data_IF_475939529783
#
_entry.id   IF_475939529783
#
_cell.length_a   1.000
_cell.length_b   1.000
_cell.length_c   1.000
_cell.angle_alpha   90.00
_cell.angle_beta   90.00
_cell.angle_gamma   90.00
#
_symmetry.space_group_name_H-M   'P 1'
#
loop_
_entity.id
_entity.type
_entity.pdbx_description
1 polymer ?
#
# COMPACT_ATOMS: atom_id res chain seq x y z
N UNK A 1 -24.80 29.03 -5.09
CA UNK A 1 -24.60 28.08 -4.35
C UNK A 1 -23.54 27.48 -4.66
N UNK A 2 -22.45 27.58 -3.88
CA UNK A 2 -21.38 26.89 -3.94
C UNK A 2 -20.78 25.20 -3.05
N UNK A 3 -21.21 24.34 -3.90
CA UNK A 3 -21.16 22.79 -3.88
C UNK A 3 -19.47 23.33 -3.65
N UNK A 4 -18.92 23.22 -2.33
CA UNK A 4 -17.64 22.62 -1.80
C UNK A 4 -17.84 21.22 -1.39
N UNK A 5 -17.91 20.69 -2.64
CA UNK A 5 -16.89 19.35 -2.28
C UNK A 5 -15.82 19.60 -1.88
N UNK A 6 -16.16 18.56 -0.39
CA UNK A 6 -14.88 18.12 0.55
C UNK A 6 -13.60 17.26 -0.79
N UNK A 7 -12.80 18.21 -1.35
CA UNK A 7 -11.67 17.79 -1.77
C UNK A 7 -10.80 16.77 -0.78
N UNK A 8 -11.34 15.32 -0.53
CA UNK A 8 -10.62 14.27 0.11
C UNK A 8 -9.63 13.81 -0.67
N UNK A 9 -7.97 14.81 -1.02
CA UNK A 9 -7.25 14.38 -1.74
C UNK A 9 -6.28 15.93 -1.59
N UNK A 10 -4.59 15.05 -1.94
CA UNK A 10 -3.56 16.30 -2.06
C UNK A 10 -4.11 17.28 -2.76
N UNK A 11 -3.20 18.36 -3.23
CA UNK A 11 -3.55 19.43 -4.00
C UNK A 11 -3.20 19.06 -5.66
N UNK A 12 -4.02 19.77 -6.52
CA UNK A 12 -4.39 19.33 -7.48
C UNK A 12 -3.03 19.05 -8.93
N UNK A 13 -2.08 19.76 -8.32
CA UNK A 13 -0.63 19.72 -8.60
C UNK A 13 -0.04 18.09 -8.33
N UNK A 14 -0.30 17.70 -7.01
CA UNK A 14 0.26 16.78 -6.80
C UNK A 14 -0.48 15.02 -8.03
N UNK A 15 -2.08 15.34 -7.68
CA UNK A 15 -3.11 14.62 -8.19
C UNK A 15 -2.21 14.17 -9.48
N UNK A 16 -2.36 15.33 -10.41
CA UNK A 16 -1.71 15.41 -11.69
C UNK A 16 -0.40 14.88 -12.19
N UNK A 17 0.40 14.96 -11.32
CA UNK A 17 1.69 14.72 -11.45
C UNK A 17 1.70 13.56 -11.27
N UNK A 18 1.45 12.94 -10.15
CA UNK A 18 1.30 11.10 -10.13
C UNK A 18 0.58 10.60 -10.86
N UNK A 19 -1.01 10.68 -12.04
CA UNK A 19 -1.35 10.24 -12.56
C UNK A 19 -0.52 9.80 -14.07
N UNK A 20 0.58 10.82 -14.27
CA UNK A 20 1.52 10.87 -14.93
C UNK A 20 2.43 9.84 -14.44
N UNK A 21 3.25 9.91 -13.38
CA UNK A 21 4.62 9.16 -13.05
C UNK A 21 4.29 7.59 -12.62
N UNK A 22 3.16 6.90 -11.61
CA UNK A 22 2.37 6.12 -11.64
C UNK A 22 2.41 4.90 -12.57
N UNK A 23 2.48 5.12 -13.80
CA UNK A 23 2.58 4.70 -15.12
C UNK A 23 3.93 4.38 -15.26
N UNK A 24 4.89 5.30 -15.58
CA UNK A 24 6.54 4.95 -15.47
C UNK A 24 6.67 3.96 -14.26
N UNK A 25 7.26 4.74 -12.69
CA UNK A 25 7.53 4.03 -11.88
C UNK A 25 7.10 2.67 -11.82
N UNK A 26 5.73 1.87 -12.43
CA UNK A 26 4.77 0.82 -12.32
C UNK A 26 5.69 -0.21 -13.44
N UNK A 27 5.85 0.69 -14.85
CA UNK A 27 6.77 -0.12 -15.73
C UNK A 27 8.33 -0.34 -15.63
N UNK A 28 8.74 0.38 -14.66
CA UNK A 28 10.37 0.59 -13.91
C UNK A 28 10.46 -0.33 -13.15
N UNK A 29 9.33 -0.46 -12.16
CA UNK A 29 9.17 -1.70 -11.37
C UNK A 29 9.25 -2.90 -12.29
N UNK A 30 8.81 -3.13 -13.13
CA UNK A 30 8.26 -4.59 -13.89
C UNK A 30 9.53 -4.61 -14.74
N UNK A 31 10.19 -3.92 -15.50
CA UNK A 31 11.35 -4.09 -15.72
C UNK A 31 12.67 -4.48 -15.04
N UNK A 32 12.65 -4.16 -13.32
CA UNK A 32 14.06 -4.77 -12.84
C UNK A 32 13.09 -5.82 -12.14
N UNK A 33 11.69 -6.52 -12.69
CA UNK A 33 11.47 -7.79 -12.15
C UNK A 33 11.81 -8.85 -13.32
N UNK A 34 11.96 -7.89 -14.54
CA UNK A 34 12.57 -9.53 -15.42
C UNK A 34 14.12 -9.36 -15.74
N UNK A 35 14.66 -8.23 -15.49
CA UNK A 35 15.99 -7.82 -15.58
C UNK A 35 16.93 -8.39 -14.30
N UNK A 36 16.12 -8.74 -13.22
CA UNK A 36 17.23 -9.12 -11.94
C UNK A 36 18.12 -10.45 -12.14
N UNK A 37 18.28 -10.62 -13.26
CA UNK A 37 19.44 -11.86 -13.29
C UNK A 37 20.65 -11.44 -14.75
N UNK A 38 20.24 -10.44 -14.72
CA UNK A 38 21.05 -9.59 -15.83
C UNK A 38 21.90 -8.37 -14.95
N UNK A 39 21.30 -7.71 -14.28
CA UNK A 39 21.37 -6.12 -13.67
C UNK A 39 21.41 -6.34 -11.90
N UNK A 40 22.08 -5.52 -11.33
CA UNK A 40 21.18 -5.33 -9.69
C UNK A 40 20.20 -5.36 -9.30
N UNK A 41 19.51 -6.27 -9.07
CA UNK A 41 17.68 -5.97 -8.98
C UNK A 41 17.27 -7.17 -8.31
N UNK A 42 15.73 -7.53 -8.82
CA UNK A 42 15.49 -8.77 -9.02
C UNK A 42 13.73 -8.76 -8.87
N UNK A 43 13.23 -9.88 -8.14
CA UNK A 43 11.57 -10.01 -7.95
C UNK A 43 11.04 -9.12 -6.78
N UNK A 44 12.30 -9.14 -5.35
CA UNK A 44 12.04 -8.17 -4.53
C UNK A 44 12.00 -6.97 -4.88
N UNK A 45 13.15 -5.78 -5.23
CA UNK A 45 13.51 -4.92 -5.26
C UNK A 45 12.28 -4.11 -6.15
N UNK A 46 11.86 -5.19 -7.34
CA UNK A 46 10.70 -4.75 -8.28
C UNK A 46 9.94 -4.79 -7.88
N UNK A 47 9.42 -5.90 -6.85
CA UNK A 47 8.13 -5.93 -6.39
C UNK A 47 7.80 -4.77 -5.39
N UNK A 48 8.97 -4.25 -4.69
CA UNK A 48 8.90 -2.66 -3.80
C UNK A 48 8.75 -1.42 -4.53
N UNK A 49 8.98 -1.01 -5.36
CA UNK A 49 8.97 -0.37 -6.59
C UNK A 49 7.72 -0.59 -6.82
N UNK A 50 6.87 -1.42 -7.53
CA UNK A 50 5.32 -1.91 -7.68
C UNK A 50 4.64 -1.39 -6.61
N UNK A 51 5.02 -1.83 -5.14
CA UNK A 51 4.14 -1.36 -4.17
C UNK A 51 4.48 0.28 -3.88
N UNK A 52 5.21 0.85 -3.81
CA UNK A 52 5.46 1.96 -3.94
C UNK A 52 4.61 3.14 -4.78
N UNK A 53 4.31 2.15 -6.08
CA UNK A 53 3.27 2.78 -6.82
C UNK A 53 2.18 2.88 -6.12
N UNK A 54 1.15 1.92 -5.77
CA UNK A 54 0.06 1.90 -5.26
C UNK A 54 0.14 2.94 -3.93
N UNK A 55 1.49 3.04 -3.15
CA UNK A 55 1.15 3.80 -2.72
C UNK A 55 1.35 5.43 -2.45
N UNK A 56 1.91 5.86 -3.41
CA UNK A 56 1.70 6.58 -4.30
C UNK A 56 0.79 7.29 -4.56
N UNK A 57 0.08 6.28 -5.18
CA UNK A 57 -1.57 6.76 -6.05
C UNK A 57 -2.55 7.05 -4.10
N UNK A 58 -2.21 6.09 -3.52
CA UNK A 58 -3.74 6.39 -2.50
C UNK A 58 -3.02 7.30 -1.21
N UNK A 59 -1.54 7.69 -1.22
CA UNK A 59 -1.18 9.30 -0.79
C UNK A 59 -2.01 10.40 -1.92
N UNK A 60 -1.75 10.40 -2.86
CA UNK A 60 -2.46 11.12 -4.25
C UNK A 60 -3.96 11.50 -4.17
N UNK A 61 -4.54 10.18 -4.28
CA UNK A 61 -6.14 10.62 -4.07
C UNK A 61 -7.24 9.89 -3.32
N UNK A 62 -6.23 10.12 -2.24
CA UNK A 62 -6.93 9.21 -0.48
C UNK A 62 -6.99 7.71 -0.77
N UNK A 63 -7.49 7.41 0.88
CA UNK A 63 -7.67 6.33 1.13
C UNK A 63 -8.75 5.28 0.46
N UNK A 64 -10.22 6.14 -0.19
CA UNK A 64 -10.77 5.62 -0.32
C UNK A 64 -10.92 5.13 -1.77
N UNK A 65 -10.19 5.96 -2.14
CA UNK A 65 -9.55 5.01 -3.80
C UNK A 65 -8.68 3.88 -3.55
N UNK A 66 -7.76 3.90 -2.36
CA UNK A 66 -6.98 2.74 -2.22
C UNK A 66 -7.63 1.16 -2.23
N UNK A 67 -8.59 1.18 -1.27
CA UNK A 67 -9.58 0.97 -0.81
C UNK A 67 -10.61 0.27 -2.27
N UNK A 68 -10.70 1.21 -2.33
CA UNK A 68 -11.68 0.75 -3.96
C UNK A 68 -10.89 0.27 -5.06
N UNK A 69 -9.49 0.47 -5.26
CA UNK A 69 -8.70 -0.67 -6.61
C UNK A 69 -8.31 -1.45 -6.12
N UNK A 70 -8.11 -1.50 -4.89
CA UNK A 70 -7.40 -3.42 -4.35
C UNK A 70 -7.98 -3.19 -3.03
N UNK A 71 -8.95 -4.23 -2.95
CA UNK A 71 -9.42 -4.38 -2.01
C UNK A 71 -8.55 -5.45 -1.30
N UNK A 72 -8.38 -5.58 0.51
CA UNK A 72 -7.98 -6.27 1.04
C UNK A 72 -7.94 -8.10 0.50
N UNK A 73 -9.11 -8.84 0.50
CA UNK A 73 -9.04 -9.79 -0.52
C UNK A 73 -7.92 -10.07 -1.94
N UNK A 74 -8.15 -8.97 -2.87
CA UNK A 74 -7.32 -8.62 -4.28
C UNK A 74 -5.79 -8.72 -3.67
N UNK A 75 -5.13 -8.42 -2.84
CA UNK A 75 -3.74 -8.33 -1.68
C UNK A 75 -3.54 -9.43 -1.42
N UNK A 76 -4.54 -10.11 -0.77
CA UNK A 76 -4.47 -11.23 -0.06
C UNK A 76 -4.39 -12.28 -1.06
N UNK A 77 -5.07 -12.53 -2.08
CA UNK A 77 -5.02 -13.53 -3.14
C UNK A 77 -3.89 -13.41 -4.26
N UNK A 78 -3.28 -12.04 -4.90
CA UNK A 78 -2.26 -11.86 -5.14
C UNK A 78 -0.98 -12.53 -4.25
N UNK A 79 -0.74 -11.92 -3.27
CA UNK A 79 0.52 -12.61 -1.79
C UNK A 79 0.38 -13.86 -1.99
N UNK A 80 -0.94 -15.31 -1.95
CA UNK A 80 -1.08 -16.14 -1.92
C UNK A 80 -0.74 -17.19 -3.05
N UNK A 81 -1.29 -15.80 -4.13
CA UNK A 81 -0.93 -17.12 -5.40
C UNK A 81 0.27 -16.34 -5.69
N UNK A 82 1.67 -15.63 -5.52
CA UNK A 82 2.94 -15.28 -5.67
C UNK A 82 3.63 -16.60 -4.94
N UNK A 83 3.26 -16.90 -3.76
CA UNK A 83 3.42 -17.83 -2.48
C UNK A 83 3.86 -19.18 -3.50
N UNK A 84 2.87 -19.83 -4.06
CA UNK A 84 2.11 -20.80 -4.92
C UNK A 84 2.87 -20.91 -5.78
N UNK A 85 3.11 -19.55 -6.91
CA UNK A 85 3.84 -19.70 -7.86
C UNK A 85 5.41 -19.71 -7.44
N UNK A 86 5.77 -19.41 -6.90
CA UNK A 86 7.49 -19.64 -6.28
C UNK A 86 7.40 -21.76 -5.46
N UNK A 87 6.30 -21.97 -4.60
CA UNK A 87 6.71 -22.88 -4.31
C UNK A 87 6.31 -24.15 -5.38
N UNK A 88 5.61 -23.64 -6.38
CA UNK A 88 5.26 -24.66 -7.42
C UNK A 88 6.59 -24.90 -8.41
N UNK A 89 7.38 -23.91 -8.72
CA UNK A 89 8.56 -24.02 -9.34
C UNK A 89 9.60 -24.78 -8.97
N UNK A 90 9.46 -24.59 -7.33
CA UNK A 90 10.62 -25.42 -6.36
C UNK A 90 9.94 -26.90 -6.44
N UNK A 91 8.79 -27.28 -6.16
CA UNK A 91 8.25 -28.59 -6.74
C UNK A 91 8.30 -28.79 -7.86
N UNK A 92 8.24 -28.72 -8.72
CA UNK A 92 8.31 -28.66 -10.30
C UNK A 92 9.95 -29.18 -10.55
N UNK A 93 11.12 -28.52 -9.96
CA UNK A 93 12.72 -28.91 -9.65
C UNK A 93 12.62 -30.51 -9.55
N UNK A 94 11.88 -31.08 -8.41
CA UNK A 94 11.66 -32.79 -7.80
C UNK A 94 11.53 -33.38 -8.97
N UNK A 95 10.89 -33.05 -10.05
CA UNK A 95 11.07 -33.75 -11.42
C UNK A 95 11.90 -34.30 -11.50
N UNK A 96 12.72 -33.17 -11.75
CA UNK A 96 14.21 -33.45 -12.01
C UNK A 96 15.54 -33.87 -10.88
N UNK A 97 15.06 -34.77 -9.39
CA UNK A 97 15.36 -35.38 -8.68
C UNK A 97 16.46 -34.03 -8.28
N UNK A 98 16.34 -32.91 -8.26
CA UNK A 98 16.71 -31.49 -6.96
C UNK A 98 15.76 -30.75 -6.80
N UNK A 99 15.49 -30.25 -5.51
CA UNK A 99 15.18 -28.86 -5.32
C UNK A 99 15.28 -27.39 -6.15
N UNK A 100 14.20 -26.88 -6.42
CA UNK A 100 14.85 -25.68 -7.65
C UNK A 100 15.66 -26.34 -8.98
N UNK A 101 15.64 -27.43 -9.20
CA UNK A 101 16.51 -27.26 -10.94
C UNK A 101 16.04 -26.69 -11.58
N UNK A 102 17.10 -26.02 -12.70
CA UNK A 102 16.36 -25.19 -13.76
C UNK A 102 16.19 -25.60 -14.90
N UNK A 103 14.90 -26.25 -14.62
CA UNK A 103 14.71 -27.69 -15.92
C UNK A 103 14.16 -26.77 -17.40
N UNK A 104 14.00 -25.21 -17.43
CA UNK A 104 13.97 -24.35 -18.59
C UNK A 104 15.52 -24.41 -19.47
N UNK A 105 16.16 -23.95 -18.69
CA UNK A 105 17.18 -23.71 -19.44
C UNK A 105 18.25 -24.89 -20.18
N UNK A 106 17.61 -26.78 -19.12
CA UNK A 106 18.03 -27.44 -19.67
C UNK A 106 17.22 -27.99 -20.83
N UNK A 107 16.42 -27.26 -21.04
CA UNK A 107 15.64 -28.20 -22.55
C UNK A 107 15.27 -26.61 -23.40
N UNK A 108 15.85 -25.71 -22.92
CA UNK A 108 15.72 -24.87 -23.74
C UNK A 108 17.30 -23.71 -23.92
N UNK A 109 18.74 -24.16 -23.89
CA UNK A 109 19.62 -22.98 -23.90
C UNK A 109 19.54 -22.08 -24.37
N UNK A 110 19.07 -20.83 -23.91
CA UNK A 110 19.32 -19.36 -24.52
C UNK A 110 20.91 -18.84 -23.97
N UNK A 111 21.50 -18.17 -25.08
CA UNK A 111 22.56 -17.37 -25.05
C UNK A 111 22.80 -16.50 -23.66
N UNK A 112 23.83 -16.94 -23.40
CA UNK A 112 24.12 -16.14 -21.84
C UNK A 112 23.98 -14.47 -22.57
N UNK A 113 23.78 -13.19 -21.51
CA UNK A 113 22.89 -11.92 -21.56
C UNK A 113 21.48 -12.20 -22.44
N UNK A 114 20.51 -13.10 -22.34
CA UNK A 114 19.22 -12.33 -22.57
C UNK A 114 18.59 -13.04 -21.56
N UNK A 115 17.20 -12.38 -21.57
CA UNK A 115 15.68 -12.47 -20.98
C UNK A 115 15.38 -13.81 -20.35
N UNK A 116 15.28 -14.42 -21.73
CA UNK A 116 15.57 -16.07 -21.38
C UNK A 116 16.51 -17.08 -20.42
N UNK A 117 17.84 -16.48 -20.74
CA UNK A 117 18.59 -17.43 -20.22
C UNK A 117 18.99 -18.00 -19.01
N UNK A 118 17.87 -17.16 -17.95
CA UNK A 118 17.95 -17.62 -16.45
C UNK A 118 16.79 -18.37 -16.18
N UNK A 119 16.28 -19.66 -17.34
CA UNK A 119 15.46 -20.51 -17.06
C UNK A 119 13.73 -20.28 -16.35
N UNK A 120 14.46 -21.09 -14.94
CA UNK A 120 13.12 -21.01 -14.06
C UNK A 120 13.31 -19.55 -12.83
N UNK A 121 14.52 -18.76 -13.10
CA UNK A 121 14.75 -18.24 -11.76
C UNK A 121 13.74 -16.52 -12.61
N UNK A 122 13.29 -16.65 -13.94
CA UNK A 122 13.06 -15.70 -14.00
C UNK A 122 11.16 -15.83 -13.83
N UNK A 123 10.84 -16.93 -13.70
CA UNK A 123 9.26 -16.95 -12.98
C UNK A 123 9.65 -17.10 -12.01
N UNK A 124 10.41 -17.29 -10.69
CA UNK A 124 10.47 -17.07 -9.57
C UNK A 124 10.48 -15.34 -8.77
N UNK A 125 11.43 -14.94 -9.99
CA UNK A 125 11.50 -13.41 -9.79
C UNK A 125 9.79 -12.57 -9.90
N UNK A 126 9.05 -12.87 -10.70
CA UNK A 126 7.37 -12.86 -11.47
C UNK A 126 6.87 -13.01 -9.77
N UNK A 127 6.94 -14.53 -9.49
CA UNK A 127 6.57 -14.93 -8.58
C UNK A 127 6.66 -14.03 -6.98
N UNK A 128 8.14 -13.81 -6.88
CA UNK A 128 8.35 -13.26 -5.60
C UNK A 128 8.12 -11.94 -5.65
N UNK A 129 7.90 -11.04 -6.90
CA UNK A 129 7.79 -9.91 -7.02
C UNK A 129 6.27 -9.16 -7.09
N UNK A 130 5.43 -10.61 -7.08
CA UNK A 130 3.65 -10.19 -7.00
C UNK A 130 3.78 -10.41 -5.55
N UNK A 131 4.47 -11.37 -4.79
CA UNK A 131 4.44 -11.58 -3.16
C UNK A 131 4.71 -10.03 -2.79
N UNK A 132 6.06 -9.70 -3.06
CA UNK A 132 6.37 -8.75 -2.56
C UNK A 132 5.27 -7.19 -2.46
N UNK A 133 4.91 -7.11 -3.78
CA UNK A 133 4.11 -5.94 -4.06
C UNK A 133 2.93 -5.84 -3.09
N UNK A 134 2.49 -7.04 -3.06
CA UNK A 134 0.74 -7.40 -2.59
C UNK A 134 0.73 -7.18 -0.92
N UNK A 135 2.16 -7.88 -1.01
CA UNK A 135 2.20 -7.50 1.11
C UNK A 135 2.49 -6.47 1.33
N UNK A 136 3.53 -5.65 0.82
CA UNK A 136 3.77 -4.13 1.51
C UNK A 136 2.36 -3.49 1.00
N UNK A 137 2.09 -3.58 0.02
CA UNK A 137 0.86 -2.93 -0.24
C UNK A 137 -0.38 -3.14 1.18
N UNK A 138 -0.29 -4.28 1.59
CA UNK A 138 -1.33 -4.68 2.50
C UNK A 138 -0.72 -4.19 3.96
N UNK A 139 0.00 -4.48 4.28
CA UNK A 139 1.20 -3.89 5.28
C UNK A 139 0.37 -2.17 5.32
N UNK A 140 0.98 -1.54 4.13
CA UNK A 140 0.59 -0.01 4.06
C UNK A 140 -0.65 0.24 4.26
N UNK A 141 -1.68 -0.88 3.98
CA UNK A 141 -2.72 -0.22 4.63
C UNK A 141 -3.59 -0.34 5.62
N UNK A 142 -3.05 -1.13 6.31
CA UNK A 142 -2.73 -1.73 7.56
C UNK A 142 -2.58 -0.43 8.25
N UNK A 143 -1.19 -0.10 8.32
CA UNK A 143 -1.05 1.24 9.21
C UNK A 143 -1.79 2.15 8.67
N UNK A 144 -1.88 2.17 7.77
CA UNK A 144 -2.67 3.76 7.61
C UNK A 144 -4.26 3.35 8.10
N UNK A 145 -4.81 2.54 8.01
CA UNK A 145 -6.11 1.85 8.79
C UNK A 145 -6.29 2.30 10.36
N UNK A 146 -4.68 1.87 10.88
CA UNK A 146 -4.72 1.90 12.59
C UNK A 146 -4.48 3.45 12.60
N UNK A 147 -3.49 4.50 12.18
CA UNK A 147 -3.28 5.38 12.22
C UNK A 147 -4.40 6.20 12.38
N UNK A 148 -6.00 5.90 11.84
CA UNK A 148 -6.90 6.95 11.29
C UNK A 148 -7.46 6.30 13.23
N UNK A 149 -7.44 5.33 14.10
CA UNK A 149 -7.99 5.06 14.86
C UNK A 149 -7.73 5.68 15.99
N UNK A 150 -6.50 5.98 16.15
CA UNK A 150 -6.14 6.50 17.78
C UNK A 150 -6.29 8.33 17.51
N UNK A 151 -6.85 8.55 16.48
CA UNK A 151 -6.97 10.19 16.44
C UNK A 151 -8.79 10.31 16.66
N UNK A 152 -9.37 9.25 16.62
CA UNK A 152 -10.96 8.91 16.64
C UNK A 152 -11.59 9.13 17.91
N UNK A 153 -10.84 7.94 18.76
CA UNK A 153 -10.28 8.13 20.25
C UNK A 153 -10.39 9.41 20.97
N UNK A 154 -9.27 9.95 20.64
CA UNK A 154 -8.71 11.12 21.21
C UNK A 154 -9.80 12.31 20.96
N UNK A 155 -10.60 12.16 20.04
CA UNK A 155 -11.71 13.20 19.75
C UNK A 155 -13.19 12.71 20.52
N UNK A 156 -13.45 11.54 20.63
CA UNK A 156 -14.21 11.22 21.50
C UNK A 156 -13.99 10.99 22.61
N UNK A 157 -12.81 11.38 23.28
CA UNK A 157 -12.77 11.73 25.01
C UNK A 157 -12.71 12.98 24.88
N UNK A 158 -12.58 13.93 23.86
CA UNK A 158 -12.35 15.80 24.46
C UNK A 158 -13.96 15.67 24.00
N UNK A 159 -14.78 15.10 22.99
CA UNK A 159 -16.31 15.39 23.15
C UNK A 159 -17.16 14.99 24.03
N UNK A 160 -16.71 13.67 24.77
CA UNK A 160 -17.41 13.66 26.27
C UNK A 160 -16.51 14.28 27.77
N UNK A 161 -15.36 14.68 27.81
CA UNK A 161 -14.95 15.59 28.57
C UNK A 161 -16.05 17.20 28.49
N UNK A 162 -16.36 16.82 27.35
CA UNK A 162 -16.94 19.09 26.98
C UNK A 162 -18.45 18.44 27.65
N UNK A 163 -19.32 17.53 27.25
CA UNK A 163 -20.67 16.76 27.66
C UNK A 163 -20.28 16.44 29.21
N UNK A 164 -19.89 16.54 29.81
CA UNK A 164 -19.30 16.09 31.77
C UNK A 164 -19.06 17.17 32.24
N UNK A 165 -18.94 18.32 31.86
CA UNK A 165 -18.49 19.61 32.09
C UNK A 165 -19.85 20.50 32.59
N UNK A 166 -20.02 20.44 34.08
CA UNK A 166 -21.17 21.59 34.52
C UNK A 166 -21.49 22.41 33.82
N UNK A 167 -22.97 23.44 33.66
CA UNK A 167 -22.52 24.52 32.47
C UNK A 167 -22.48 25.96 33.58
N UNK A 168 -20.91 26.53 32.90
CA UNK A 168 -20.45 27.39 33.45
C UNK A 168 -21.67 28.51 34.17
N UNK A 169 -21.70 28.79 35.46
CA UNK A 169 -22.14 29.66 36.11
C UNK A 169 -22.38 30.86 35.13
N UNK A 170 -23.66 31.40 34.18
CA UNK A 170 -23.55 32.20 33.75
C UNK A 170 -23.26 33.75 34.55
N UNK A 171 -22.30 34.37 34.52
CA UNK A 171 -21.82 35.00 35.74
C UNK A 171 -22.66 36.67 34.66
N UNK A 172 -23.66 36.69 35.31
CA UNK A 172 -24.72 37.85 34.61
C UNK A 172 -26.20 37.66 34.81
N UNK A 173 -26.97 37.25 35.86
CA UNK A 173 -28.25 37.36 36.45
C UNK A 173 -28.12 37.80 37.82
N UNK A 174 -28.35 38.85 38.23
CA UNK A 174 -28.61 39.85 39.76
C UNK A 174 -27.93 39.36 40.47
N UNK A 175 -26.90 40.29 40.69
CA UNK A 175 -26.20 40.82 41.77
C UNK A 175 -27.57 41.28 42.60
N UNK A 176 -28.04 40.95 43.81
CA UNK A 176 -29.21 41.51 44.57
C UNK A 176 -28.90 43.01 45.01
N UNK A 177 -29.56 43.64 45.25
CA UNK A 177 -29.57 45.08 45.24
C UNK A 177 -28.53 45.00 46.72
N UNK A 178 -27.42 45.82 46.59
CA UNK A 178 -26.97 46.60 47.84
C UNK A 178 -27.84 47.27 48.66
N UNK A 179 -28.27 46.71 49.73
CA UNK A 179 -29.54 47.75 51.31
C UNK A 179 -28.53 48.58 51.92
N UNK A 180 -29.50 49.45 51.02
CA UNK A 180 -29.15 50.97 51.73
C UNK A 180 -29.82 51.60 53.13
N UNK A 181 -28.73 51.56 53.77
CA UNK A 181 -29.57 51.97 55.27
C UNK A 181 -29.14 51.09 56.52
N UNK A 182 -28.29 51.43 57.54
CA UNK A 182 -28.10 52.99 58.11
C UNK A 182 -27.00 52.68 58.95
#
# INVERSE_FOLDING_TARGET
MENMETKKGMTLIVRTVTSWLKGFIFLYGVYIVFTGHLSPGGGFAGGVIIACTFVLVTLAFGKEVALGKMGKLLASELDSLGAIIFAGIALLGYTGGVFFRNFIQMNHPAPPFRIFSAGTILLSNIGIGMKVGASLFMVFIILAVLRVIPGKEREMKMVQKKEELPPLPIRGQGDPPLKKGD
#
